data_IF_833016258752
#
_entry.id   IF_833016258752
#
_cell.length_a   1.000
_cell.length_b   1.000
_cell.length_c   1.000
_cell.angle_alpha   90.00
_cell.angle_beta   90.00
_cell.angle_gamma   90.00
#
_symmetry.space_group_name_H-M   'P 1'
#
loop_
_entity.id
_entity.type
_entity.pdbx_description
1 polymer ?
#
# COMPACT_ATOMS: atom_id res chain seq x y z
N UNK A 1 1.46 34.30 -12.39
CA UNK A 1 1.11 34.17 -13.76
C UNK A 1 0.26 32.80 -13.67
N UNK A 2 -0.76 32.32 -14.58
CA UNK A 2 -1.62 31.12 -14.53
C UNK A 2 -0.73 29.91 -15.59
N UNK A 3 0.22 28.93 -14.65
CA UNK A 3 0.59 28.40 -15.53
C UNK A 3 -0.13 26.82 -15.82
N UNK A 4 -0.11 26.62 -17.17
CA UNK A 4 -0.62 25.14 -17.29
C UNK A 4 -0.31 24.09 -16.43
N UNK A 5 -1.48 23.25 -15.87
CA UNK A 5 -0.69 21.82 -15.10
C UNK A 5 -0.03 21.07 -15.73
N UNK A 6 0.31 20.92 -17.14
CA UNK A 6 1.67 20.11 -17.68
C UNK A 6 3.11 20.61 -17.53
N UNK A 7 3.31 21.96 -17.34
CA UNK A 7 4.26 22.28 -16.86
C UNK A 7 4.86 22.75 -15.40
N UNK A 8 3.41 23.19 -14.61
CA UNK A 8 3.32 22.61 -13.37
C UNK A 8 3.89 21.07 -13.08
N UNK A 9 3.63 20.55 -13.54
CA UNK A 9 4.01 18.85 -12.73
C UNK A 9 5.20 18.19 -14.02
N UNK A 10 5.41 19.14 -14.88
CA UNK A 10 6.55 18.73 -15.25
C UNK A 10 7.87 19.79 -14.56
N UNK A 11 7.83 20.33 -13.55
CA UNK A 11 8.45 21.26 -12.98
C UNK A 11 9.80 20.18 -12.22
N UNK A 12 11.01 20.25 -12.45
CA UNK A 12 12.27 19.92 -11.62
C UNK A 12 11.12 19.13 -10.55
N UNK A 13 12.36 18.15 -9.76
CA UNK A 13 12.13 17.93 -7.99
C UNK A 13 13.38 18.33 -7.47
N UNK A 14 13.16 18.63 -5.87
CA UNK A 14 14.34 19.10 -5.62
C UNK A 14 15.81 18.30 -5.95
N UNK A 15 17.04 18.46 -5.55
CA UNK A 15 18.07 17.74 -5.70
C UNK A 15 18.22 16.60 -4.83
N UNK A 16 18.74 15.81 -4.68
CA UNK A 16 18.50 14.72 -3.60
C UNK A 16 20.19 15.17 -3.03
N UNK A 17 20.16 15.20 -1.93
CA UNK A 17 21.76 14.87 -1.75
C UNK A 17 21.80 13.76 -0.70
N UNK A 18 22.07 12.21 -1.10
CA UNK A 18 22.22 11.35 -0.41
C UNK A 18 23.27 10.77 0.70
N UNK A 19 23.17 11.32 1.68
CA UNK A 19 24.45 10.77 3.02
C UNK A 19 24.10 9.09 2.97
N UNK A 20 25.07 8.24 2.60
CA UNK A 20 24.93 6.82 2.25
C UNK A 20 25.38 6.17 3.72
N UNK A 21 24.40 5.43 4.38
CA UNK A 21 24.72 4.20 5.45
C UNK A 21 24.89 3.24 4.69
N UNK A 22 25.73 2.18 4.94
CA UNK A 22 26.45 0.79 5.03
C UNK A 22 25.07 0.38 4.27
N UNK A 23 25.27 -0.99 3.27
CA UNK A 23 24.21 -1.34 2.34
C UNK A 23 23.09 -1.44 3.30
N UNK A 24 22.10 -0.95 2.52
CA UNK A 24 20.44 -1.21 2.74
C UNK A 24 20.37 -2.21 3.20
N UNK A 25 19.77 -3.01 4.25
CA UNK A 25 19.00 -3.98 4.31
C UNK A 25 17.39 -3.61 4.63
N UNK A 26 16.80 -4.12 3.15
CA UNK A 26 15.39 -4.29 2.48
C UNK A 26 14.38 -5.08 3.96
N UNK A 27 13.26 -5.17 4.08
CA UNK A 27 12.30 -5.32 5.00
C UNK A 27 11.91 -6.62 4.34
N UNK A 28 11.50 -7.93 4.83
CA UNK A 28 11.17 -8.73 4.14
C UNK A 28 10.04 -9.47 4.77
N UNK A 29 9.14 -9.77 4.31
CA UNK A 29 7.85 -11.12 4.90
C UNK A 29 8.03 -11.90 4.25
N UNK A 30 7.46 -13.67 4.81
CA UNK A 30 7.34 -14.53 4.12
C UNK A 30 5.59 -14.34 3.65
N UNK A 31 5.06 -13.68 3.88
CA UNK A 31 3.65 -13.29 3.23
C UNK A 31 4.13 -13.20 1.67
N UNK A 32 5.15 -12.35 1.31
CA UNK A 32 4.94 -11.60 0.04
C UNK A 32 5.30 -12.72 -1.01
N UNK A 33 4.51 -12.67 -2.01
CA UNK A 33 4.59 -13.53 -3.01
C UNK A 33 6.07 -12.91 -3.97
N UNK A 34 6.82 -14.00 -4.58
CA UNK A 34 7.89 -13.50 -5.62
C UNK A 34 7.20 -13.28 -6.44
N UNK A 35 7.73 -12.79 -7.45
CA UNK A 35 7.58 -11.75 -8.75
C UNK A 35 7.51 -13.08 -10.02
N UNK A 36 7.05 -13.45 -10.05
CA UNK A 36 6.17 -14.39 -11.35
C UNK A 36 7.02 -13.95 -12.58
N UNK A 37 6.66 -13.03 -13.19
CA UNK A 37 7.01 -12.43 -14.57
C UNK A 37 7.37 -10.67 -14.03
N UNK A 38 8.02 -10.17 -15.43
CA UNK A 38 8.29 -8.31 -15.37
C UNK A 38 8.94 -8.04 -16.40
N UNK A 39 7.62 -6.64 -16.99
CA UNK A 39 8.07 -6.64 -18.01
C UNK A 39 8.07 -4.75 -18.06
N UNK A 40 8.63 -4.11 -19.05
CA UNK A 40 8.55 -2.79 -19.32
C UNK A 40 7.04 -2.17 -19.75
N UNK A 41 6.48 -1.48 -18.84
CA UNK A 41 4.97 -0.49 -19.39
C UNK A 41 5.59 0.37 -20.34
N UNK A 42 5.80 -0.27 -21.59
CA UNK A 42 6.40 0.91 -22.65
C UNK A 42 5.16 1.39 -22.81
N UNK A 43 4.03 1.46 -22.98
CA UNK A 43 2.61 2.47 -22.93
C UNK A 43 2.71 3.26 -21.95
N UNK A 44 3.02 3.29 -21.00
CA UNK A 44 3.21 4.04 -19.79
C UNK A 44 4.15 5.23 -20.44
N UNK A 45 3.85 6.56 -21.32
CA UNK A 45 4.93 6.66 -21.67
C UNK A 45 4.44 8.21 -21.95
N UNK A 46 5.64 9.54 -21.56
CA UNK A 46 4.96 10.56 -21.84
C UNK A 46 3.84 11.11 -23.15
N UNK A 47 4.24 10.43 -24.69
CA UNK A 47 3.39 11.08 -25.63
C UNK A 47 2.13 10.62 -25.02
N UNK A 48 1.69 9.34 -25.17
CA UNK A 48 0.76 8.90 -24.45
C UNK A 48 -0.09 9.55 -23.43
N UNK A 49 -0.06 9.21 -22.53
CA UNK A 49 -0.30 10.27 -21.17
C UNK A 49 -0.68 11.75 -21.48
N UNK A 50 0.40 12.33 -22.13
CA UNK A 50 -0.02 13.84 -22.54
C UNK A 50 -0.78 13.63 -23.40
N UNK A 51 -1.02 13.00 -24.18
CA UNK A 51 -2.51 13.00 -26.00
C UNK A 51 -3.73 12.22 -24.40
N UNK A 52 -3.57 11.48 -23.91
CA UNK A 52 -4.91 10.88 -23.27
C UNK A 52 -5.31 11.65 -22.19
N UNK A 53 -4.70 12.44 -21.69
CA UNK A 53 -4.67 14.06 -20.58
C UNK A 53 -4.87 15.39 -21.03
N UNK A 54 -4.47 15.21 -22.55
CA UNK A 54 -4.66 17.02 -23.01
C UNK A 54 -5.37 17.96 -22.44
N UNK A 55 -6.61 17.76 -22.21
CA UNK A 55 -7.37 18.58 -22.12
C UNK A 55 -7.20 19.04 -20.64
N UNK A 56 -7.44 17.87 -19.70
CA UNK A 56 -6.63 17.91 -18.11
C UNK A 56 -5.45 18.94 -18.03
N UNK A 57 -4.50 18.25 -18.77
CA UNK A 57 -3.32 19.12 -18.66
C UNK A 57 -2.70 20.08 -19.25
N UNK A 58 -3.68 20.75 -19.95
CA UNK A 58 -3.66 22.39 -20.55
C UNK A 58 -4.53 22.80 -19.81
N UNK A 59 -5.22 23.16 -18.50
CA UNK A 59 -5.85 23.34 -17.75
C UNK A 59 -5.00 24.57 -16.74
N UNK A 60 -5.53 25.63 -16.64
CA UNK A 60 -4.44 26.50 -15.35
C UNK A 60 -4.51 26.36 -14.29
N UNK A 61 -3.47 26.11 -13.39
CA UNK A 61 -3.71 25.82 -12.09
C UNK A 61 -2.24 27.10 -11.37
N UNK A 62 -2.67 27.44 -10.00
CA UNK A 62 -1.68 28.29 -9.39
C UNK A 62 -0.48 27.54 -8.71
N UNK A 63 0.47 27.47 -9.57
CA UNK A 63 1.68 26.98 -9.11
C UNK A 63 2.00 26.52 -7.61
N UNK A 64 1.73 25.63 -7.07
CA UNK A 64 2.92 25.27 -5.11
C UNK A 64 4.37 24.83 -5.73
N UNK A 65 5.06 25.69 -5.96
CA UNK A 65 6.43 24.42 -6.09
C UNK A 65 7.01 25.27 -4.79
N UNK A 66 7.41 23.67 -4.27
CA UNK A 66 8.30 23.88 -3.53
C UNK A 66 9.77 23.59 -3.21
N UNK A 67 10.16 23.48 -4.61
CA UNK A 67 11.81 22.79 -5.08
C UNK A 67 12.62 23.94 -3.67
N UNK A 68 12.60 25.21 -4.44
CA UNK A 68 13.73 26.38 -3.74
C UNK A 68 13.09 26.28 -2.21
N UNK A 69 12.42 26.22 -1.77
CA UNK A 69 11.95 26.13 -0.23
C UNK A 69 12.09 24.55 0.09
N UNK A 70 12.05 23.64 -0.09
CA UNK A 70 12.64 22.17 0.66
C UNK A 70 14.71 22.05 0.36
N UNK A 71 15.24 23.34 -0.69
CA UNK A 71 16.59 23.26 -1.16
C UNK A 71 17.03 23.68 0.22
N UNK A 72 16.34 25.61 0.18
CA UNK A 72 16.93 26.24 1.41
C UNK A 72 16.72 25.86 2.73
N UNK A 73 15.53 24.79 2.99
CA UNK A 73 15.20 24.29 4.62
C UNK A 73 16.04 23.40 4.88
N UNK A 74 16.64 22.43 3.97
CA UNK A 74 17.67 21.28 4.21
C UNK A 74 17.34 20.11 4.19
N UNK A 75 15.81 19.94 3.60
CA UNK A 75 15.11 18.36 3.07
C UNK A 75 15.87 18.04 2.40
N UNK A 76 16.53 18.34 1.07
CA UNK A 76 17.58 18.10 0.84
C UNK A 76 18.40 16.85 1.05
N UNK A 77 18.80 16.91 2.38
CA UNK A 77 19.79 16.10 2.91
C UNK A 77 19.51 15.54 3.29
N UNK A 78 19.37 13.95 2.64
CA UNK A 78 18.90 12.72 3.35
C UNK A 78 19.47 11.72 3.66
N UNK A 79 19.54 10.80 4.53
CA UNK A 79 20.49 10.53 5.82
C UNK A 79 19.57 8.70 6.10
N UNK A 80 18.54 9.19 5.80
CA UNK A 80 17.33 7.59 6.28
C UNK A 80 16.16 7.90 5.49
N UNK A 81 15.24 6.71 5.15
CA UNK A 81 14.06 6.92 4.57
C UNK A 81 12.82 7.42 5.10
N UNK A 82 13.24 7.76 6.35
CA UNK A 82 12.39 9.11 7.06
C UNK A 82 12.68 10.16 6.50
N UNK A 83 13.66 11.02 5.74
CA UNK A 83 14.38 12.01 5.44
C UNK A 83 13.96 12.06 4.27
N UNK A 84 13.77 11.10 3.49
CA UNK A 84 13.47 10.94 2.19
C UNK A 84 11.29 10.85 1.51
N UNK A 85 11.06 10.56 3.03
CA UNK A 85 9.68 10.45 3.01
C UNK A 85 9.14 11.82 3.01
N UNK A 86 9.64 12.75 4.33
CA UNK A 86 9.54 13.82 4.45
C UNK A 86 9.75 14.51 3.38
N UNK A 87 10.91 14.95 2.51
CA UNK A 87 10.71 15.70 1.26
C UNK A 87 9.66 14.80 -0.10
N UNK A 88 9.83 13.88 0.00
CA UNK A 88 8.68 13.42 -1.06
C UNK A 88 7.03 13.75 -0.84
N UNK A 89 7.30 13.85 0.77
CA UNK A 89 5.06 14.34 1.21
C UNK A 89 5.16 15.95 0.61
N UNK A 90 6.05 17.07 0.98
CA UNK A 90 6.38 18.32 0.20
C UNK A 90 6.37 18.88 -1.11
N UNK A 91 6.99 17.99 -1.67
CA UNK A 91 7.73 18.32 -3.17
C UNK A 91 6.94 17.47 -4.16
N UNK A 92 6.57 16.33 -3.74
CA UNK A 92 5.81 15.23 -4.47
C UNK A 92 4.08 15.12 -4.51
N UNK A 93 4.23 14.79 -3.30
CA UNK A 93 2.62 14.65 -3.05
C UNK A 93 1.64 15.43 -3.00
N UNK A 94 2.02 16.54 -1.69
CA UNK A 94 1.76 17.59 -1.71
C UNK A 94 0.98 18.62 -3.16
N UNK A 95 2.35 18.94 -3.59
CA UNK A 95 1.97 19.05 -5.30
C UNK A 95 1.07 18.44 -5.89
N UNK A 96 1.10 17.21 -6.15
CA UNK A 96 0.39 16.67 -6.97
C UNK A 96 -1.06 16.27 -6.02
N UNK A 97 -1.10 16.13 -4.73
CA UNK A 97 -2.56 16.17 -4.53
C UNK A 97 -2.94 17.42 -4.58
N UNK A 98 -2.72 18.82 -4.70
CA UNK A 98 -3.14 19.88 -4.78
C UNK A 98 -4.04 20.45 -6.08
N UNK A 99 -3.57 19.42 -7.18
CA UNK A 99 -4.08 19.61 -8.48
C UNK A 99 -4.73 18.34 -9.05
N UNK A 100 -5.02 17.21 -8.34
CA UNK A 100 -5.61 16.51 -8.47
C UNK A 100 -7.56 16.63 -8.25
N UNK A 101 -8.40 16.09 -9.20
CA UNK A 101 -10.13 16.81 -8.90
C UNK A 101 -10.17 16.54 -7.25
N UNK A 102 -11.31 16.88 -7.18
CA UNK A 102 -11.50 17.31 -5.72
C UNK A 102 -12.29 16.20 -4.62
N UNK A 103 -12.17 15.29 -5.55
CA UNK A 103 -12.86 13.80 -5.04
C UNK A 103 -11.54 12.47 -5.25
N UNK A 104 -10.68 13.33 -5.23
CA UNK A 104 -8.89 12.43 -5.34
C UNK A 104 -7.83 13.00 -4.75
N UNK A 105 -7.14 11.97 -3.97
CA UNK A 105 -6.15 12.49 -3.29
C UNK A 105 -4.84 11.90 -3.58
N UNK A 106 -3.54 11.71 -3.00
CA UNK A 106 -2.37 11.81 -2.72
C UNK A 106 -2.13 11.76 -1.47
N UNK A 107 -1.53 11.03 -0.36
CA UNK A 107 -0.97 11.27 1.01
C UNK A 107 -0.20 9.86 1.04
N UNK A 108 -0.31 9.56 2.68
CA UNK A 108 0.04 9.26 3.93
C UNK A 108 -1.22 7.71 3.77
N UNK A 109 -0.37 6.66 3.45
CA UNK A 109 -2.11 5.90 3.16
C UNK A 109 -2.48 5.57 4.26
N UNK A 110 -2.50 6.07 5.71
CA UNK A 110 -3.11 6.11 6.90
C UNK A 110 -4.41 6.68 6.53
N UNK A 111 -4.85 7.71 5.77
CA UNK A 111 -6.03 7.70 5.10
C UNK A 111 -6.57 6.44 4.61
N UNK A 112 -6.51 5.59 3.99
CA UNK A 112 -6.87 5.06 3.13
C UNK A 112 -6.44 3.24 3.76
N UNK A 113 -5.86 3.11 4.71
CA UNK A 113 -5.67 1.74 5.44
C UNK A 113 -6.93 1.13 6.02
N UNK A 114 -7.33 -0.15 4.91
CA UNK A 114 -8.35 -1.01 5.56
C UNK A 114 -7.98 -2.51 6.06
N UNK A 115 -6.49 -2.54 5.52
CA UNK A 115 -5.76 -3.92 6.20
C UNK A 115 -4.90 -3.51 6.79
N UNK A 116 -5.02 -3.76 8.75
CA UNK A 116 -4.22 -3.53 9.58
C UNK A 116 -3.08 -4.12 9.73
N UNK A 117 -2.37 -5.31 8.81
CA UNK A 117 -0.79 -5.65 8.76
C UNK A 117 -0.64 -5.88 7.28
N UNK A 118 -1.42 -4.63 6.43
CA UNK A 118 -0.29 -4.35 4.78
C UNK A 118 -0.87 -2.60 5.19
N UNK A 119 0.20 -1.81 5.40
CA UNK A 119 0.38 -0.48 5.06
C UNK A 119 1.41 -0.05 5.03
N UNK A 120 0.65 0.30 3.30
CA UNK A 120 1.98 1.16 2.67
C UNK A 120 2.38 2.33 2.84
N UNK A 121 3.55 2.98 2.70
CA UNK A 121 3.87 4.47 3.08
C UNK A 121 2.83 5.36 2.36
N UNK A 122 2.21 5.05 1.29
CA UNK A 122 1.80 6.59 0.75
C UNK A 122 0.55 5.32 0.26
N UNK A 123 -0.18 6.42 -0.40
CA UNK A 123 -1.37 5.72 -1.26
C UNK A 123 -2.39 7.16 -1.78
N UNK A 124 -3.21 7.18 -3.08
CA UNK A 124 -3.97 7.98 -3.89
C UNK A 124 -5.62 6.97 -3.17
N UNK A 125 -6.41 8.07 -3.17
CA UNK A 125 -7.62 7.47 -2.65
C UNK A 125 -9.06 8.00 -3.29
N UNK A 126 -9.87 8.06 -3.08
CA UNK A 126 -11.48 8.68 -3.58
C UNK A 126 -11.77 9.02 -2.30
N UNK A 127 -12.39 9.84 -2.32
CA UNK A 127 -13.36 10.36 -0.93
C UNK A 127 -14.66 9.67 -1.36
N UNK A 128 -15.06 8.56 -0.41
CA UNK A 128 -16.23 8.50 -0.16
C UNK A 128 -17.12 8.14 1.59
N UNK A 129 -18.29 7.82 1.65
CA UNK A 129 -18.89 7.78 2.52
C UNK A 129 -17.88 7.14 4.00
N UNK A 130 -17.48 7.79 5.07
CA UNK A 130 -16.14 6.87 5.82
C UNK A 130 -14.79 7.26 5.37
N UNK A 131 -14.29 5.79 5.00
CA UNK A 131 -12.88 5.51 5.10
C UNK A 131 -12.71 5.97 3.61
N UNK A 132 -11.75 6.27 2.99
CA UNK A 132 -12.01 6.34 1.67
C UNK A 132 -10.76 5.14 0.53
N UNK A 133 -11.42 4.78 -0.48
CA UNK A 133 -11.03 3.56 -0.97
C UNK A 133 -9.65 3.96 -2.02
N UNK A 134 -8.91 3.28 -1.17
CA UNK A 134 -7.24 3.15 -1.85
C UNK A 134 -7.59 2.72 -3.31
N UNK A 135 -7.12 3.76 -4.49
CA UNK A 135 -6.93 3.41 -6.02
C UNK A 135 -5.32 2.89 -6.49
N UNK A 136 -4.18 3.60 -5.82
CA UNK A 136 -3.44 3.74 -6.21
C UNK A 136 -2.26 3.33 -4.36
N UNK A 137 -1.28 2.46 -4.51
CA UNK A 137 -0.31 2.27 -3.58
C UNK A 137 0.80 2.32 -3.85
N UNK A 138 1.49 3.36 -2.64
CA UNK A 138 3.27 3.06 -2.83
C UNK A 138 4.26 3.00 -1.72
N UNK A 139 5.51 2.69 -1.77
CA UNK A 139 6.54 2.49 -0.61
C UNK A 139 7.36 3.71 -0.92
N UNK A 140 8.36 3.99 -0.04
CA UNK A 140 9.48 4.95 -0.27
C UNK A 140 10.60 3.78 0.44
N UNK A 141 11.43 4.06 -0.42
CA UNK A 141 12.86 3.28 -0.43
C UNK A 141 14.32 3.76 -0.63
N UNK A 142 14.92 4.03 0.18
CA UNK A 142 16.31 4.90 0.46
C UNK A 142 16.94 4.28 0.00
N UNK A 143 18.77 4.42 -0.89
CA UNK A 143 19.67 4.01 -1.27
C UNK A 143 18.52 2.63 -2.07
N UNK A 144 17.97 2.59 -2.61
CA UNK A 144 17.20 1.75 -3.22
C UNK A 144 17.23 2.12 -5.13
N UNK A 145 17.51 1.15 -5.66
CA UNK A 145 17.55 1.49 -7.49
C UNK A 145 17.30 0.15 -8.11
N UNK A 146 16.32 0.33 -9.08
CA UNK A 146 15.81 -0.78 -9.70
C UNK A 146 16.88 -1.71 -11.20
N UNK A 147 17.91 -0.66 -11.66
CA UNK A 147 19.03 -1.33 -12.10
C UNK A 147 19.26 -2.18 -12.35
N UNK A 148 19.76 -3.18 -11.19
CA UNK A 148 19.63 -4.26 -11.27
C UNK A 148 18.90 -5.33 -10.81
N UNK A 149 17.45 -4.93 -10.17
CA UNK A 149 16.38 -5.51 -9.79
C UNK A 149 15.64 -6.45 -11.00
N UNK A 150 15.62 -5.54 -12.11
CA UNK A 150 15.03 -6.54 -13.38
C UNK A 150 15.76 -7.62 -13.94
N UNK A 151 17.09 -7.32 -13.61
CA UNK A 151 18.06 -8.29 -14.60
C UNK A 151 18.17 -9.48 -13.49
N UNK A 152 17.57 -9.46 -11.89
CA UNK A 152 17.75 -10.83 -11.13
C UNK A 152 16.56 -11.30 -11.44
N UNK A 153 15.47 -10.53 -11.68
CA UNK A 153 14.32 -11.80 -11.79
C UNK A 153 14.16 -12.26 -13.08
N UNK A 154 14.51 -11.56 -14.23
CA UNK A 154 14.72 -11.94 -15.29
C UNK A 154 15.56 -12.82 -16.23
N UNK A 155 17.09 -13.11 -15.10
CA UNK A 155 18.16 -14.02 -15.54
C UNK A 155 18.26 -15.37 -14.73
N UNK A 156 17.22 -15.32 -13.64
CA UNK A 156 16.50 -16.46 -12.97
C UNK A 156 15.48 -17.20 -14.39
N UNK A 157 16.58 -18.01 -14.69
CA UNK A 157 15.75 -19.21 -15.74
C UNK A 157 14.43 -19.73 -15.45
N UNK A 158 14.73 -21.59 -15.22
CA UNK A 158 13.31 -21.85 -14.98
C UNK A 158 13.94 -22.52 -12.97
N UNK A 159 14.56 -21.71 -12.18
CA UNK A 159 14.72 -21.58 -10.97
C UNK A 159 14.07 -20.17 -10.63
N UNK A 160 14.00 -20.27 -9.58
CA UNK A 160 13.44 -19.10 -8.47
C UNK A 160 14.46 -18.14 -8.69
N UNK A 161 13.93 -16.76 -8.61
CA UNK A 161 15.42 -16.09 -8.18
C UNK A 161 15.72 -15.88 -6.68
N UNK A 162 14.67 -16.45 -5.82
CA UNK A 162 15.33 -16.90 -4.14
C UNK A 162 16.08 -16.93 -3.82
N UNK A 163 16.88 -18.04 -4.47
CA UNK A 163 18.00 -18.20 -4.15
C UNK A 163 18.96 -17.25 -4.33
N UNK A 164 19.07 -16.03 -5.09
CA UNK A 164 20.16 -15.08 -5.56
C UNK A 164 20.59 -14.71 -4.45
N UNK A 165 22.15 -14.86 -4.82
CA UNK A 165 22.74 -13.64 -3.38
C UNK A 165 22.14 -12.16 -3.25
N UNK A 166 21.52 -11.87 -4.55
CA UNK A 166 20.83 -10.39 -4.36
C UNK A 166 19.72 -10.43 -4.44
N UNK A 167 18.65 -11.31 -3.70
CA UNK A 167 17.09 -11.25 -3.67
C UNK A 167 16.66 -10.20 -3.06
N UNK A 168 17.57 -9.74 -1.88
CA UNK A 168 17.31 -8.54 -1.33
C UNK A 168 16.88 -7.18 -2.08
N UNK A 169 17.45 -7.29 -3.08
CA UNK A 169 16.79 -5.86 -4.12
C UNK A 169 15.50 -6.26 -4.62
N UNK A 170 15.45 -7.68 -4.67
CA UNK A 170 13.81 -7.45 -5.59
C UNK A 170 12.76 -7.63 -4.29
N UNK A 171 13.20 -7.48 -2.40
CA UNK A 171 11.99 -7.31 -1.55
C UNK A 171 11.39 -6.16 -1.53
N UNK A 172 12.02 -4.96 -2.13
CA UNK A 172 10.60 -3.81 -2.37
C UNK A 172 10.08 -3.96 -3.48
N UNK A 173 10.21 -4.53 -4.65
CA UNK A 173 8.98 -4.79 -5.51
C UNK A 173 8.22 -5.95 -4.90
N UNK A 174 8.10 -6.65 -4.18
CA UNK A 174 7.20 -8.10 -3.96
C UNK A 174 6.59 -7.01 -2.40
N UNK A 175 7.19 -6.41 -1.70
CA UNK A 175 6.38 -5.48 -1.06
C UNK A 175 4.91 -5.06 -1.46
N UNK A 176 5.43 -3.92 -2.64
CA UNK A 176 4.41 -3.19 -3.64
C UNK A 176 3.49 -3.69 -3.96
N UNK A 177 3.88 -5.65 -4.58
CA UNK A 177 2.98 -6.14 -5.43
C UNK A 177 2.10 -6.83 -4.06
N UNK A 178 2.61 -7.37 -2.93
CA UNK A 178 1.49 -7.45 -1.71
C UNK A 178 0.92 -6.65 -1.61
N UNK A 179 1.12 -5.35 -1.30
CA UNK A 179 0.10 -4.20 -1.07
C UNK A 179 -0.97 -4.78 -2.24
N UNK A 180 -0.84 -4.25 -3.60
CA UNK A 180 -1.41 -4.51 -4.69
C UNK A 180 -2.45 -5.74 -4.80
N UNK A 181 -1.83 -6.92 -4.30
CA UNK A 181 -2.45 -8.03 -3.95
C UNK A 181 -3.50 -7.98 -2.56
N UNK A 182 -3.50 -7.43 -1.72
CA UNK A 182 -4.29 -7.50 -0.30
C UNK A 182 -5.18 -6.57 -0.81
N UNK A 183 -4.90 -4.81 -1.64
CA UNK A 183 -5.76 -4.00 -1.54
C UNK A 183 -6.52 -3.82 -2.79
N UNK A 184 -6.49 -5.32 -3.69
CA UNK A 184 -6.96 -5.21 -5.08
C UNK A 184 -6.89 -4.19 -6.17
N UNK A 185 -5.48 -3.73 -5.62
CA UNK A 185 -5.08 -2.74 -6.58
C UNK A 185 -3.83 -3.03 -7.36
N UNK A 186 -4.68 -2.39 -8.86
CA UNK A 186 -3.29 -2.82 -9.88
C UNK A 186 -2.40 -2.19 -10.25
N UNK A 187 -2.77 -0.87 -9.31
CA UNK A 187 -1.66 0.57 -9.43
C UNK A 187 -0.69 0.58 -8.24
N UNK A 188 0.67 0.21 -8.35
CA UNK A 188 1.36 0.39 -7.18
C UNK A 188 3.06 0.95 -7.74
N UNK A 189 3.58 1.55 -6.46
CA UNK A 189 4.89 2.41 -6.97
C UNK A 189 5.79 2.25 -5.94
N UNK A 190 7.00 2.55 -6.55
CA UNK A 190 7.94 2.67 -5.61
C UNK A 190 8.90 3.91 -5.87
N UNK A 191 8.97 4.82 -5.13
CA UNK A 191 9.90 6.08 -4.91
C UNK A 191 11.38 5.64 -4.03
N UNK A 192 12.25 6.22 -4.93
CA UNK A 192 13.54 6.18 -3.86
C UNK A 192 14.16 7.89 -4.14
N UNK A 193 15.56 7.82 -3.62
CA UNK A 193 16.42 8.69 -3.74
C UNK A 193 16.88 9.07 -5.24
N UNK A 194 16.49 7.92 -6.23
CA UNK A 194 17.14 8.29 -7.39
C UNK A 194 16.11 8.11 -8.42
N UNK A 195 15.30 7.51 -7.99
CA UNK A 195 13.74 7.25 -9.76
C UNK A 195 12.51 6.78 -8.64
N UNK A 196 11.21 7.10 -9.41
CA UNK A 196 10.14 6.54 -9.38
C UNK A 196 10.00 5.46 -10.02
N UNK A 197 9.35 4.15 -9.66
CA UNK A 197 9.01 3.03 -10.67
C UNK A 197 7.90 2.84 -10.23
N UNK A 198 6.95 3.21 -11.33
CA UNK A 198 5.38 2.84 -11.32
C UNK A 198 5.20 1.08 -12.05
N UNK A 199 3.92 0.94 -11.20
CA UNK A 199 4.09 -0.66 -11.84
C UNK A 199 2.66 -1.10 -12.31
N UNK A 200 1.98 -2.08 -12.88
CA UNK A 200 0.92 -2.47 -13.18
C UNK A 200 0.75 -3.81 -13.46
N UNK A 201 -0.11 -4.41 -11.77
CA UNK A 201 -0.35 -5.87 -11.69
C UNK A 201 -1.41 -6.28 -12.38
N UNK A 202 -1.04 -7.60 -12.67
CA UNK A 202 -1.46 -8.43 -13.48
C UNK A 202 -2.17 -9.86 -12.62
N UNK A 203 -3.32 -10.04 -12.98
CA UNK A 203 -3.72 -11.75 -11.95
C UNK A 203 -3.20 -12.45 -13.08
N UNK A 204 -2.28 -13.66 -12.02
CA UNK A 204 -1.95 -14.76 -12.59
C UNK A 204 -3.02 -15.52 -13.61
N UNK A 205 -2.73 -16.26 -14.72
CA UNK A 205 -3.32 -16.94 -15.46
C UNK A 205 -4.02 -18.03 -14.88
N UNK A 206 -5.65 -17.97 -15.12
CA UNK A 206 -6.21 -19.31 -14.49
C UNK A 206 -6.05 -20.44 -14.81
N UNK A 207 -5.19 -21.37 -14.36
CA UNK A 207 -4.65 -22.57 -15.14
C UNK A 207 -6.42 -23.42 -14.38
N UNK A 208 -7.02 -23.40 -15.83
CA UNK A 208 -8.27 -24.48 -15.65
C UNK A 208 -8.17 -25.36 -14.90
N UNK A 209 -8.46 -25.72 -13.65
CA UNK A 209 -8.13 -26.97 -12.56
C UNK A 209 -9.23 -27.74 -13.26
N UNK A 210 -9.08 -28.40 -14.02
CA UNK A 210 -9.51 -29.66 -14.63
C UNK A 210 -10.12 -30.35 -13.66
N UNK A 211 -11.28 -30.16 -13.18
CA UNK A 211 -12.44 -30.98 -12.05
C UNK A 211 -11.99 -31.50 -10.49
N UNK A 212 -11.89 -31.12 -9.46
CA UNK A 212 -12.06 -32.14 -9.13
C UNK A 212 -11.96 -33.82 -9.26
N UNK A 213 -10.97 -34.48 -9.34
CA UNK A 213 -10.88 -36.01 -9.76
C UNK A 213 -11.98 -36.21 -8.98
N UNK A 214 -13.23 -37.36 -9.43
CA UNK A 214 -14.34 -37.82 -8.61
C UNK A 214 -13.44 -38.54 -7.12
N UNK A 215 -13.65 -38.15 -5.60
CA UNK A 215 -13.17 -38.93 -5.12
C UNK A 215 -14.16 -40.44 -4.63
N UNK A 216 -13.33 -41.59 -4.62
CA UNK A 216 -13.45 -42.62 -5.19
C UNK A 216 -14.37 -42.62 -3.79
N UNK A 217 -15.66 -43.05 -3.81
CA UNK A 217 -16.24 -42.93 -2.44
C UNK A 217 -15.53 -44.32 -2.13
N UNK A 218 -15.33 -44.32 -1.42
CA UNK A 218 -14.96 -45.56 0.21
C UNK A 218 -16.19 -45.92 0.47
N UNK A 219 -16.83 -47.12 0.25
CA UNK A 219 -18.04 -47.90 0.56
C UNK A 219 -18.00 -47.58 2.36
N UNK A 220 -19.64 -46.82 3.10
CA UNK A 220 -19.30 -46.42 4.61
C UNK A 220 -19.11 -47.90 5.36
N UNK A 221 -18.29 -47.67 6.62
CA UNK A 221 -18.27 -48.93 7.36
C UNK A 221 -19.37 -48.73 8.04
N UNK A 222 -20.10 -50.21 8.00
CA UNK A 222 -21.40 -50.59 8.52
C UNK A 222 -21.48 -50.33 10.20
N UNK A 223 -22.78 -49.59 10.16
CA UNK A 223 -23.73 -50.13 11.36
C UNK A 223 -23.07 -49.63 12.66
N UNK A 224 -23.34 -48.50 13.42
CA UNK A 224 -23.55 -48.40 14.89
C UNK A 224 -23.81 -47.14 14.85
N UNK A 225 -25.20 -48.13 15.52
CA UNK A 225 -26.96 -46.78 16.01
C UNK A 225 -26.39 -46.48 17.42
N UNK A 226 -25.73 -45.20 17.92
CA UNK A 226 -25.95 -44.95 19.01
C UNK A 226 -27.25 -43.79 18.71
N UNK A 227 -28.11 -44.00 19.71
CA UNK A 227 -29.16 -43.29 19.94
C UNK A 227 -29.25 -41.24 20.11
N UNK A 228 -29.63 -40.83 19.84
CA UNK A 228 -30.03 -39.09 20.22
C UNK A 228 -30.17 -39.04 21.64
N UNK A 229 -29.32 -38.11 22.20
CA UNK A 229 -29.84 -37.04 23.45
C UNK A 229 -29.56 -36.08 22.87
N UNK A 230 -30.96 -35.06 23.04
CA UNK A 230 -30.62 -33.86 22.44
C UNK A 230 -29.98 -32.92 23.47
N UNK A 231 -28.63 -32.25 22.70
CA UNK A 231 -28.10 -30.78 23.20
C UNK A 231 -28.09 -29.84 22.22
N UNK A 232 -29.08 -28.59 21.68
CA UNK A 232 -28.86 -28.04 20.55
C UNK A 232 -27.42 -26.83 20.75
N UNK A 233 -26.59 -27.82 20.02
CA UNK A 233 -25.23 -26.93 20.00
C UNK A 233 -24.95 -25.91 19.33
N UNK A 234 -25.51 -24.77 19.58
CA UNK A 234 -25.01 -23.25 18.77
C UNK A 234 -23.53 -23.40 18.84
N UNK A 235 -23.18 -24.11 17.80
CA UNK A 235 -21.82 -23.89 17.51
C UNK A 235 -21.69 -23.76 15.45
N UNK A 236 -21.98 -22.66 15.46
CA UNK A 236 -21.70 -22.07 13.63
C UNK A 236 -20.86 -20.47 14.39
N UNK A 237 -20.14 -20.39 14.86
CA UNK A 237 -19.32 -18.76 14.97
C UNK A 237 -17.89 -19.64 15.35
N UNK A 238 -16.95 -20.13 14.46
CA UNK A 238 -15.44 -20.72 13.77
C UNK A 238 -15.38 -20.46 13.15
N UNK A 239 -15.84 -20.65 12.11
CA UNK A 239 -14.89 -20.57 10.71
C UNK A 239 -13.83 -19.48 10.78
N UNK A 240 -12.76 -19.57 11.43
CA UNK A 240 -11.03 -19.03 11.11
C UNK A 240 -11.06 -19.32 9.79
N UNK A 241 -11.63 -18.32 8.08
CA UNK A 241 -11.03 -18.22 7.67
C UNK A 241 -10.14 -17.35 7.54
N UNK A 242 -8.87 -18.12 7.19
CA UNK A 242 -7.93 -17.63 7.11
C UNK A 242 -7.39 -16.30 6.20
N UNK A 243 -7.38 -14.98 6.72
CA UNK A 243 -7.32 -13.89 5.57
C UNK A 243 -6.36 -14.00 4.71
N UNK A 244 -5.79 -14.86 4.75
CA UNK A 244 -4.78 -15.22 3.00
C UNK A 244 -4.80 -15.92 2.32
N UNK A 245 -6.55 -16.43 2.20
CA UNK A 245 -7.08 -16.91 1.25
C UNK A 245 -7.54 -16.09 0.48
N UNK A 246 -7.56 -14.37 0.34
CA UNK A 246 -8.38 -13.60 -0.34
C UNK A 246 -7.10 -12.69 -0.97
N UNK A 247 -6.14 -13.21 -0.73
CA UNK A 247 -4.63 -12.54 -1.21
C UNK A 247 -4.96 -13.01 -2.89
N UNK A 248 -4.87 -11.98 -4.14
CA UNK A 248 -4.83 -11.93 -5.27
C UNK A 248 -3.75 -12.79 -6.05
N UNK A 249 -3.89 -13.70 -6.41
CA UNK A 249 -2.27 -13.89 -7.14
C UNK A 249 -2.24 -13.31 -8.44
N UNK A 250 -0.61 -12.57 -8.41
CA UNK A 250 -0.39 -11.53 -9.16
C UNK A 250 0.52 -12.70 -10.09
N UNK A 251 0.72 -12.83 -11.71
CA UNK A 251 1.52 -13.27 -12.63
C UNK A 251 1.99 -12.50 -12.87
N UNK A 252 2.19 -11.08 -13.21
CA UNK A 252 2.81 -10.65 -14.06
C UNK A 252 2.92 -8.90 -13.43
N UNK A 253 4.41 -8.50 -13.53
CA UNK A 253 3.93 -6.96 -12.98
C UNK A 253 4.78 -6.39 -14.48
N UNK A 254 3.93 -4.93 -14.88
CA UNK A 254 4.39 -3.98 -15.34
C UNK A 254 5.19 -3.04 -15.27
N UNK A 255 6.24 -2.40 -15.14
CA UNK A 255 7.18 -1.59 -14.51
C UNK A 255 7.10 -0.33 -15.93
N UNK A 256 7.75 1.19 -15.75
CA UNK A 256 7.90 1.94 -15.43
C UNK A 256 9.05 2.51 -14.65
N UNK A 257 10.19 3.32 -15.57
CA UNK A 257 11.07 4.03 -14.42
C UNK A 257 11.16 5.25 -15.05
N UNK A 258 11.45 6.05 -13.91
CA UNK A 258 11.35 7.73 -13.99
C UNK A 258 12.18 8.31 -13.28
N UNK A 259 13.52 8.64 -14.03
CA UNK A 259 14.35 9.41 -13.18
C UNK A 259 14.02 10.24 -12.48
N UNK A 260 14.53 10.69 -11.08
CA UNK A 260 14.17 11.55 -9.95
C UNK A 260 14.82 12.89 -10.78
N UNK A 261 15.39 13.17 -11.44
CA UNK A 261 16.44 14.49 -12.11
C UNK A 261 15.42 14.98 -13.23
N UNK A 262 14.25 13.88 -13.85
CA UNK A 262 14.11 14.26 -14.92
C UNK A 262 13.03 16.12 -15.10
N UNK A 263 14.08 16.65 -16.22
CA UNK A 263 13.55 18.37 -16.03
C UNK A 263 12.80 18.43 -17.47
N UNK A 264 12.14 17.35 -18.14
CA UNK A 264 11.48 17.18 -19.44
C UNK A 264 10.86 15.64 -20.01
N UNK A 265 9.75 15.82 -20.46
CA UNK A 265 8.91 14.71 -20.72
C UNK A 265 8.01 14.29 -19.47
N UNK A 266 8.43 12.46 -19.00
CA UNK A 266 7.58 12.06 -18.06
C UNK A 266 8.20 12.42 -16.86
N UNK A 267 8.07 13.30 -15.84
CA UNK A 267 8.85 13.63 -14.34
C UNK A 267 7.69 12.79 -13.31
N UNK A 268 8.19 12.73 -12.57
CA UNK A 268 7.66 11.67 -11.30
C UNK A 268 6.32 12.72 -10.70
N UNK A 269 5.90 13.82 -10.59
CA UNK A 269 4.84 14.12 -10.77
C UNK A 269 3.88 14.49 -11.36
N UNK A 270 4.14 14.52 -13.22
CA UNK A 270 3.42 13.77 -14.01
C UNK A 270 2.43 12.30 -13.91
N UNK A 271 3.89 11.55 -13.61
CA UNK A 271 3.59 10.40 -14.01
C UNK A 271 2.49 9.84 -12.64
N UNK A 272 2.79 10.18 -11.59
CA UNK A 272 1.91 9.93 -10.81
C UNK A 272 0.33 10.81 -10.89
N UNK A 273 0.21 11.90 -10.72
CA UNK A 273 -0.72 12.56 -11.38
C UNK A 273 -1.24 11.68 -12.24
N UNK A 274 -0.52 11.30 -13.70
CA UNK A 274 -1.04 10.30 -14.18
C UNK A 274 -1.95 8.88 -13.84
N UNK A 275 -1.13 8.58 -13.26
CA UNK A 275 -1.38 7.17 -12.54
C UNK A 275 -2.77 7.34 -12.34
N UNK A 276 -2.38 8.07 -10.69
CA UNK A 276 -3.99 8.56 -10.10
C UNK A 276 -5.24 8.46 -11.17
N UNK A 277 -5.32 9.55 -12.02
CA UNK A 277 -6.05 9.49 -13.01
C UNK A 277 -6.56 8.30 -14.08
N UNK A 278 -5.73 7.66 -14.16
CA UNK A 278 -5.73 5.85 -14.90
C UNK A 278 -6.29 5.33 -13.78
N UNK A 279 -6.09 5.41 -12.90
CA UNK A 279 -6.69 4.34 -11.51
C UNK A 279 -8.70 5.24 -11.70
N UNK A 280 -8.45 6.30 -11.40
CA UNK A 280 -9.85 6.67 -11.44
C UNK A 280 -11.12 6.80 -12.67
N UNK A 281 -10.30 7.03 -13.72
CA UNK A 281 -11.21 7.16 -15.25
C UNK A 281 -11.13 5.62 -15.83
N UNK A 282 -10.35 4.58 -15.28
CA UNK A 282 -10.54 3.30 -16.35
C UNK A 282 -10.10 2.54 -15.32
N UNK A 283 -10.77 2.46 -13.73
CA UNK A 283 -10.78 1.48 -13.03
C UNK A 283 -9.63 0.85 -12.41
N UNK A 284 -9.46 0.70 -10.73
CA UNK A 284 -8.45 0.38 -9.83
C UNK A 284 -8.26 -1.54 -9.92
N UNK A 285 -9.49 -2.06 -10.71
CA UNK A 285 -9.44 -3.77 -9.81
C UNK A 285 -8.42 -4.28 -10.75
N UNK A 286 -7.93 -5.49 -10.35
CA UNK A 286 -7.33 -6.46 -10.98
C UNK A 286 -7.95 -7.06 -12.03
N UNK A 287 -7.06 -7.37 -13.21
CA UNK A 287 -7.43 -8.38 -14.01
C UNK A 287 -6.19 -8.86 -14.96
N UNK A 288 -6.40 -9.81 -15.57
CA UNK A 288 -5.75 -10.52 -16.24
C UNK A 288 -5.10 -9.89 -17.47
N UNK A 289 -6.34 -8.98 -18.30
CA UNK A 289 -5.46 -7.93 -19.34
C UNK A 289 -6.28 -6.46 -19.29
N UNK A 290 -5.46 -5.55 -19.47
CA UNK A 290 -5.76 -4.05 -19.72
C UNK A 290 -5.35 -3.24 -21.19
N UNK A 291 -6.77 -2.87 -21.65
CA UNK A 291 -6.16 -1.97 -22.86
C UNK A 291 -5.01 -1.05 -22.87
N UNK A 292 -4.45 -1.03 -23.92
CA UNK A 292 -3.67 -0.02 -24.26
C UNK A 292 -3.66 1.20 -24.53
N UNK A 293 -2.89 1.95 -23.39
CA UNK A 293 -3.04 3.59 -23.31
C UNK A 293 -2.94 4.17 -24.49
N UNK A 294 -2.19 3.60 -25.47
CA UNK A 294 -2.24 4.25 -27.21
C UNK A 294 -3.64 4.19 -28.26
N UNK A 295 -4.23 2.68 -27.89
CA UNK A 295 -5.71 2.62 -28.20
C UNK A 295 -6.92 3.16 -27.33
N UNK A 296 -6.60 3.95 -26.52
CA UNK A 296 -7.74 4.89 -26.15
C UNK A 296 -7.43 6.47 -27.10
N UNK A 297 -7.17 6.67 -27.52
CA UNK A 297 -6.83 7.92 -27.76
C UNK A 297 -7.86 8.32 -29.16
N UNK A 298 -9.30 7.96 -28.83
CA UNK A 298 -10.24 8.59 -29.33
C UNK A 298 -10.19 9.45 -30.38
N UNK A 299 -10.52 9.74 -31.20
CA UNK A 299 -10.74 10.68 -32.42
C UNK A 299 -11.69 11.61 -32.00
N UNK A 300 -11.32 12.82 -31.56
CA UNK A 300 -12.78 13.51 -31.47
C UNK A 300 -13.50 14.04 -32.36
N UNK A 301 -14.95 13.27 -32.54
CA UNK A 301 -15.81 13.85 -33.18
C UNK A 301 -16.05 15.11 -32.38
N UNK A 302 -16.09 16.41 -32.91
CA UNK A 302 -17.06 17.76 -32.83
C UNK A 302 -18.67 17.25 -32.38
N UNK A 303 -18.75 17.22 -31.24
CA UNK A 303 -19.97 17.06 -30.82
C UNK A 303 -20.62 18.52 -30.44
N UNK A 304 -21.41 18.81 -31.54
CA UNK A 304 -21.94 20.36 -31.15
C UNK A 304 -22.80 20.74 -29.90
N UNK A 305 -23.01 21.76 -29.49
CA UNK A 305 -23.25 22.08 -28.14
C UNK A 305 -24.58 22.80 -28.49
N UNK A 306 -25.52 21.90 -27.72
CA UNK A 306 -26.92 22.38 -26.89
C UNK A 306 -26.70 23.25 -25.68
N UNK A 307 -27.28 24.15 -26.61
CA UNK A 307 -27.38 25.60 -25.64
C UNK A 307 -28.69 24.67 -24.46
N UNK A 308 -27.93 25.01 -22.96
CA UNK A 308 -29.53 24.93 -21.60
C UNK A 308 -28.96 26.29 -20.88
N UNK A 309 -29.88 26.60 -21.09
CA UNK A 309 -30.47 27.70 -20.32
C UNK A 309 -30.20 28.12 -18.72
N UNK A 310 -29.37 28.99 -18.12
CA UNK A 310 -28.79 28.99 -16.66
C UNK A 310 -30.26 29.70 -16.22
N UNK A 311 -30.98 29.16 -14.70
CA UNK A 311 -31.89 29.98 -13.77
C UNK A 311 -30.82 30.58 -12.84
N UNK A 312 -31.01 31.87 -12.48
CA UNK A 312 -30.64 32.60 -11.39
C UNK A 312 -30.61 32.14 -10.03
N UNK A 313 -30.08 33.22 -9.57
CA UNK A 313 -29.25 32.65 -8.15
C UNK A 313 -30.21 33.73 -6.90
N UNK A 314 -30.45 32.81 -5.77
CA UNK A 314 -31.37 33.54 -4.95
C UNK A 314 -30.09 33.06 -3.70
N UNK A 315 -30.48 33.78 -2.73
CA UNK A 315 -29.08 34.31 -1.43
C UNK A 315 -29.42 33.14 -0.38
N UNK A 316 -28.11 33.04 0.54
CA UNK A 316 -27.61 32.59 1.81
C UNK A 316 -28.01 32.74 2.52
N UNK A 317 -28.67 32.23 3.82
CA UNK A 317 -29.24 32.61 5.25
C UNK A 317 -28.45 32.37 6.32
N UNK A 318 -28.10 33.03 6.82
CA UNK A 318 -26.68 32.72 8.33
C UNK A 318 -26.67 31.90 8.79
N UNK A 319 -25.88 31.20 8.86
CA UNK A 319 -25.15 30.49 10.48
C UNK A 319 -25.84 30.90 11.29
N UNK A 320 -26.40 30.10 12.87
CA UNK A 320 -26.09 30.61 14.25
C UNK A 320 -25.36 29.98 14.93
N UNK A 321 -24.63 30.51 15.72
CA UNK A 321 -23.61 30.64 16.73
C UNK A 321 -23.92 29.13 17.52
N UNK A 322 -22.38 28.75 17.93
CA UNK A 322 -22.39 28.12 19.29
C UNK A 322 -23.43 27.48 20.33
N UNK A 323 -23.54 26.13 20.55
CA UNK A 323 -24.65 25.56 21.76
C UNK A 323 -23.20 24.22 22.39
N UNK A 324 -22.88 25.01 23.75
CA UNK A 324 -22.20 24.24 24.61
C UNK A 324 -22.75 22.44 25.44
N UNK A 325 -22.08 22.05 25.08
CA UNK A 325 -22.15 20.46 25.78
C UNK A 325 -21.49 20.17 26.87
N UNK A 326 -22.26 20.47 28.09
CA UNK A 326 -21.44 19.64 29.38
C UNK A 326 -21.33 18.20 29.67
N UNK A 327 -20.29 17.92 29.61
CA UNK A 327 -19.59 16.43 29.88
C UNK A 327 -19.95 16.33 31.72
N UNK A 328 -20.69 15.17 31.69
CA UNK A 328 -20.34 14.62 32.53
C UNK A 328 -19.99 13.24 32.81
N UNK A 329 -18.78 12.92 34.00
CA UNK A 329 -17.95 11.79 33.79
C UNK A 329 -18.21 10.17 33.96
N UNK A 330 -18.13 9.49 33.28
CA UNK A 330 -18.64 8.20 33.11
C UNK A 330 -17.34 7.33 33.65
N UNK A 331 -17.12 6.52 34.90
CA UNK A 331 -16.35 5.97 35.13
C UNK A 331 -16.85 4.47 34.50
N UNK A 332 -15.73 4.03 33.79
CA UNK A 332 -15.59 2.91 33.21
C UNK A 332 -14.45 1.67 34.05
N UNK A 333 -14.98 0.87 34.24
CA UNK A 333 -14.43 -0.68 34.85
C UNK A 333 -13.79 -1.06 33.63
N UNK A 334 -12.19 -0.83 33.80
CA UNK A 334 -11.46 -1.43 32.73
C UNK A 334 -10.33 -2.91 33.53
N UNK A 335 -10.72 -3.88 33.46
CA UNK A 335 -9.58 -4.71 33.93
C UNK A 335 -8.29 -4.52 33.83
N UNK A 336 -7.40 -4.07 34.49
CA UNK A 336 -6.08 -3.76 34.55
C UNK A 336 -5.66 -4.76 33.84
N UNK A 337 -4.46 -4.41 32.79
CA UNK A 337 -3.37 -5.01 32.47
C UNK A 337 -2.47 -5.28 33.24
N UNK A 338 -2.13 -6.48 33.52
CA UNK A 338 -1.39 -7.23 34.57
C UNK A 338 -0.11 -8.37 34.09
N UNK A 339 1.34 -7.23 34.31
CA UNK A 339 2.46 -7.52 33.82
C UNK A 339 3.07 -8.87 35.32
N UNK A 340 3.30 -9.69 34.51
CA UNK A 340 3.94 -10.99 35.66
C UNK A 340 5.38 -11.39 35.26
N UNK A 341 6.50 -11.18 36.29
CA UNK A 341 8.15 -11.52 36.01
C UNK A 341 8.35 -12.64 35.46
N UNK A 342 8.58 -13.47 34.79
CA UNK A 342 8.75 -15.08 34.57
C UNK A 342 10.34 -15.13 34.25
N UNK A 343 10.72 -16.58 34.93
CA UNK A 343 12.09 -16.96 34.74
C UNK A 343 12.17 -17.77 33.31
N UNK A 344 12.25 -17.41 32.14
CA UNK A 344 12.77 -18.14 31.13
C UNK A 344 13.36 -19.28 30.71
N UNK A 345 13.32 -20.35 30.88
CA UNK A 345 14.56 -21.77 30.59
C UNK A 345 13.94 -21.67 28.99
N UNK A 346 15.04 -21.77 27.83
CA UNK A 346 15.33 -22.27 26.67
C UNK A 346 15.03 -23.62 26.35
N UNK A 347 14.50 -24.18 25.52
CA UNK A 347 13.97 -25.61 25.08
C UNK A 347 15.36 -25.99 24.25
N UNK A 348 15.89 -27.07 23.91
CA UNK A 348 17.05 -27.31 23.39
C UNK A 348 17.17 -26.87 21.87
N UNK A 349 15.72 -26.67 21.41
CA UNK A 349 15.76 -26.35 20.02
C UNK A 349 15.91 -24.88 19.78
N UNK A 350 15.39 -23.74 20.75
CA UNK A 350 15.04 -22.17 20.96
C UNK A 350 13.87 -22.56 19.96
N UNK A 351 12.86 -22.77 20.05
CA UNK A 351 11.10 -22.62 19.13
C UNK A 351 10.76 -22.26 20.03
N UNK A 352 10.51 -22.53 21.49
CA UNK A 352 9.39 -22.40 22.22
C UNK A 352 9.95 -21.48 23.67
N UNK A 353 8.93 -20.87 24.16
CA UNK A 353 9.38 -20.68 25.72
C UNK A 353 8.65 -21.59 26.69
N UNK A 354 9.94 -22.04 27.70
CA UNK A 354 8.82 -21.91 28.94
C UNK A 354 8.86 -21.78 30.07
N UNK A 355 8.09 -21.28 30.74
CA UNK A 355 7.83 -20.39 31.91
C UNK A 355 7.09 -20.46 32.96
N UNK A 356 7.02 -20.67 33.91
CA UNK A 356 6.42 -21.08 35.36
C UNK A 356 5.52 -20.08 35.27
N UNK A 357 4.03 -20.51 35.30
CA UNK A 357 2.65 -19.72 35.54
C UNK A 357 2.53 -19.43 37.45
N UNK A 358 1.33 -18.80 37.76
CA UNK A 358 0.94 -18.53 38.24
C UNK A 358 0.76 -19.21 40.32
N UNK A 359 0.56 -20.65 39.27
CA UNK A 359 -0.01 -21.80 39.90
C UNK A 359 1.54 -22.58 40.22
N UNK A 360 2.62 -22.38 39.83
CA UNK A 360 3.62 -23.29 39.84
C UNK A 360 4.06 -23.95 38.61
N UNK A 361 3.16 -24.33 37.63
CA UNK A 361 3.31 -25.23 36.44
C UNK A 361 4.07 -24.79 35.44
N UNK A 362 4.80 -25.50 35.21
CA UNK A 362 5.70 -24.85 33.53
C UNK A 362 4.65 -24.99 32.51
N UNK A 363 4.62 -24.04 31.76
CA UNK A 363 4.17 -24.05 30.28
C UNK A 363 5.05 -23.91 29.46
N UNK A 364 4.68 -23.94 28.13
CA UNK A 364 5.53 -24.35 26.98
C UNK A 364 4.36 -23.69 26.33
N UNK A 365 4.91 -22.58 25.58
CA UNK A 365 4.46 -21.60 24.74
C UNK A 365 5.27 -21.23 23.60
N UNK A 366 4.44 -21.92 22.12
CA UNK A 366 5.61 -21.80 20.91
C UNK A 366 4.59 -20.32 19.96
N UNK A 367 3.74 -19.35 20.36
CA UNK A 367 2.85 -18.41 19.91
C UNK A 367 4.12 -16.85 19.94
N UNK A 368 5.07 -17.30 18.66
CA UNK A 368 5.97 -15.60 18.80
C UNK A 368 4.81 -14.54 19.29
N UNK A 369 3.78 -14.35 18.35
CA UNK A 369 2.46 -13.11 18.99
C UNK A 369 2.80 -12.69 19.89
N UNK A 370 2.57 -13.60 21.02
CA UNK A 370 2.27 -13.04 22.24
C UNK A 370 3.10 -12.68 23.33
N UNK A 371 4.60 -12.15 22.57
CA UNK A 371 5.55 -12.04 23.53
C UNK A 371 6.52 -10.61 22.82
N UNK A 372 6.68 -10.08 23.75
CA UNK A 372 7.38 -8.75 23.35
C UNK A 372 8.72 -8.79 24.78
N UNK A 373 10.40 -8.62 23.64
CA UNK A 373 11.80 -8.31 24.37
C UNK A 373 11.28 -6.80 24.59
N UNK A 374 11.77 -6.28 26.03
CA UNK A 374 11.77 -4.88 26.24
C UNK A 374 13.21 -4.84 27.29
N UNK A 375 14.46 -4.22 26.78
CA UNK A 375 15.57 -3.77 27.40
C UNK A 375 16.15 -5.41 27.18
N UNK A 376 16.34 -5.99 28.65
CA UNK A 376 16.66 -7.14 28.95
C UNK A 376 15.57 -8.32 29.74
N UNK A 377 14.86 -7.82 29.55
CA UNK A 377 13.81 -8.49 29.65
C UNK A 377 12.66 -8.97 28.79
N UNK A 378 11.83 -10.27 28.84
CA UNK A 378 10.35 -10.67 28.09
C UNK A 378 9.44 -10.41 29.06
N UNK A 379 7.84 -10.34 28.25
CA UNK A 379 7.09 -10.02 28.74
C UNK A 379 5.81 -10.25 27.88
N UNK A 380 5.17 -11.53 28.58
CA UNK A 380 3.98 -11.84 27.75
C UNK A 380 2.62 -11.33 28.23
N UNK A 381 2.03 -11.40 27.04
CA UNK A 381 0.82 -10.41 27.26
C UNK A 381 -0.37 -11.30 27.11
N UNK A 382 -1.68 -11.04 28.34
CA UNK A 382 -2.41 -11.40 27.80
C UNK A 382 -3.64 -10.64 27.66
N UNK A 383 -4.42 -10.48 26.58
CA UNK A 383 -5.08 -9.41 25.67
C UNK A 383 -4.99 -8.52 24.40
N UNK A 384 -5.61 -7.70 24.51
CA UNK A 384 -4.85 -6.48 23.57
C UNK A 384 -3.67 -5.54 23.61
N UNK A 385 -2.44 -5.47 23.55
CA UNK A 385 -1.47 -4.84 23.71
C UNK A 385 -2.16 -3.22 23.88
N UNK A 386 -1.99 -2.14 25.34
CA UNK A 386 -1.92 -1.09 25.00
C UNK A 386 -1.25 -0.87 24.67
N UNK A 387 -1.64 0.47 24.01
CA UNK A 387 -0.94 1.36 22.54
C UNK A 387 -1.42 1.05 21.32
N UNK A 388 -2.54 1.60 20.58
CA UNK A 388 -2.38 2.56 19.27
C UNK A 388 -2.73 4.05 19.75
N UNK A 389 -1.56 4.77 20.63
CA UNK A 389 -1.75 6.16 20.73
C UNK A 389 -0.46 6.41 20.48
N UNK A 390 0.10 7.66 20.16
CA UNK A 390 1.13 8.68 20.37
C UNK A 390 0.94 9.38 21.72
N UNK A 391 2.25 8.66 22.33
CA UNK A 391 3.10 9.38 23.44
C UNK A 391 4.23 8.92 24.11
N UNK A 392 5.73 9.06 23.44
CA UNK A 392 6.48 8.82 24.78
C UNK A 392 6.68 10.06 25.48
N UNK A 393 6.84 10.34 26.90
CA UNK A 393 6.92 10.99 28.11
C UNK A 393 8.45 10.90 28.10
N UNK A 394 9.31 12.11 28.34
CA UNK A 394 10.43 12.13 28.87
C UNK A 394 10.38 11.92 30.62
#
# INVERSE_FOLDING_TARGET
MAESLLSYLTTRNPTVLAFARPAPSFTFNYDWDPIENIREWSDFNYNNLQSLFKDELSRSVSPFNTTVSCENGGYNKIFDERGLSDLICMSIMGPVSAVLPSDSFTTSAGRVTQHPGCVPDWAAGKEGVGRSKAIVLGDTKFNWSSTNVFNVIQGAKNKTYEDSPSVDLVRPIEQVQYYGAVYGCRYVYLISDQELVVMRLHLASTHIRTSPRPQRTRPPPSHQRVTSSSTISKQLTDMSIDESCFKASIGLVEYKEIPWNATSGLTIKMALYCLVRLADKYGNDLKHDYPSLASKVEPSVPQSLSSTTIPSSQPRNPIPTASTVGSTPQTSNNPANKYYTTTLIWNTTRTAYIYKANDGKYVTDDSPSKWRVIGDKIYKFEGFPPYPCSDIPR
#
